data_IF_777169363715
#
_entry.id   IF_777169363715
#
_cell.length_a   1.000
_cell.length_b   1.000
_cell.length_c   1.000
_cell.angle_alpha   90.00
_cell.angle_beta   90.00
_cell.angle_gamma   90.00
#
_symmetry.space_group_name_H-M   'P 1'
#
loop_
_entity.id
_entity.type
_entity.pdbx_description
1 polymer ?
#
# COMPACT_ATOMS: atom_id res chain seq x y z
N UNK A 1 2.85 47.98 -38.27
CA UNK A 1 3.09 46.27 -38.41
C UNK A 1 4.32 46.11 -37.42
N UNK A 2 3.99 45.02 -36.23
CA UNK A 2 4.85 44.97 -35.55
C UNK A 2 6.20 44.32 -35.94
N UNK A 3 7.51 44.97 -35.83
CA UNK A 3 8.51 44.12 -35.77
C UNK A 3 9.07 42.86 -35.43
N UNK A 4 9.08 41.65 -35.76
CA UNK A 4 9.71 40.57 -35.14
C UNK A 4 11.31 40.73 -34.82
N UNK A 5 11.43 41.07 -33.64
CA UNK A 5 12.73 40.92 -32.59
C UNK A 5 13.32 40.16 -33.04
N UNK A 6 13.97 39.16 -34.29
CA UNK A 6 13.99 38.01 -34.73
C UNK A 6 15.91 38.13 -34.36
N UNK A 7 16.08 38.61 -33.17
CA UNK A 7 17.73 37.97 -32.90
C UNK A 7 17.67 36.66 -32.52
N UNK A 8 18.62 36.25 -33.02
CA UNK A 8 18.74 34.45 -32.58
C UNK A 8 19.49 34.06 -31.38
N UNK A 9 17.91 34.47 -30.43
CA UNK A 9 18.25 34.27 -29.31
C UNK A 9 17.66 32.86 -29.13
N UNK A 10 18.04 31.23 -28.38
CA UNK A 10 17.95 30.18 -28.19
C UNK A 10 16.84 30.50 -27.00
N UNK A 11 15.62 29.96 -27.30
CA UNK A 11 14.44 30.22 -26.40
C UNK A 11 14.49 28.83 -25.41
N UNK A 12 15.11 28.80 -24.75
CA UNK A 12 14.96 27.48 -23.63
C UNK A 12 13.67 27.12 -23.31
N UNK A 13 13.05 26.30 -23.27
CA UNK A 13 12.19 25.80 -22.32
C UNK A 13 12.18 24.47 -21.33
N UNK A 14 12.75 25.17 -20.38
CA UNK A 14 12.84 23.67 -19.51
C UNK A 14 11.01 23.19 -19.46
N UNK A 15 10.87 21.37 -19.92
CA UNK A 15 9.92 21.12 -19.49
C UNK A 15 10.44 19.76 -18.45
N UNK A 16 9.56 20.01 -17.10
CA UNK A 16 9.85 18.84 -16.69
C UNK A 16 9.18 17.67 -16.44
N UNK A 17 9.83 16.51 -17.36
CA UNK A 17 9.38 15.41 -17.72
C UNK A 17 9.60 13.72 -16.68
N UNK A 18 9.53 15.07 -15.50
CA UNK A 18 9.47 13.66 -13.86
C UNK A 18 8.12 13.57 -13.79
N UNK A 19 7.31 13.64 -14.64
CA UNK A 19 5.27 13.35 -13.80
C UNK A 19 5.32 12.22 -14.50
N UNK A 20 5.73 11.18 -13.53
CA UNK A 20 5.78 9.84 -14.04
C UNK A 20 6.38 8.89 -13.33
N UNK A 21 7.21 9.35 -12.01
CA UNK A 21 7.47 8.50 -11.03
C UNK A 21 6.45 7.67 -10.13
N UNK A 22 6.18 6.46 -10.65
CA UNK A 22 5.58 5.72 -9.86
C UNK A 22 6.60 5.15 -8.81
N UNK A 23 6.19 5.31 -7.90
CA UNK A 23 6.81 5.36 -6.62
C UNK A 23 6.21 3.32 -6.20
N UNK A 24 6.81 2.47 -6.36
CA UNK A 24 6.39 0.85 -6.29
C UNK A 24 6.58 0.38 -5.02
N UNK A 25 5.73 0.93 -4.04
CA UNK A 25 5.13 0.46 -2.67
C UNK A 25 4.42 -0.92 -2.83
N UNK A 26 5.54 -1.29 -2.80
CA UNK A 26 5.00 -3.42 -3.14
C UNK A 26 4.90 -3.47 -1.64
N UNK A 27 3.48 -3.07 -1.30
CA UNK A 27 3.20 -3.95 0.27
C UNK A 27 3.06 -5.12 0.54
N UNK A 28 3.93 -6.20 0.64
CA UNK A 28 4.03 -7.84 1.13
C UNK A 28 2.67 -7.71 2.02
N UNK A 29 1.35 -7.69 1.38
CA UNK A 29 0.19 -7.67 1.97
C UNK A 29 -0.28 -9.40 2.30
N UNK A 30 0.08 -10.15 3.74
CA UNK A 30 -1.34 -11.18 3.70
C UNK A 30 -1.87 -11.51 4.28
N UNK A 31 -3.27 -12.31 3.26
CA UNK A 31 -4.09 -12.23 4.12
C UNK A 31 -4.06 -13.92 4.67
N UNK A 32 -4.72 -14.05 6.07
CA UNK A 32 -4.72 -15.72 6.27
C UNK A 32 -6.31 -15.60 7.14
N UNK A 33 -6.71 -16.89 6.34
CA UNK A 33 -8.51 -17.25 7.18
C UNK A 33 -8.23 -18.69 8.30
N UNK A 34 -7.97 -18.35 9.34
CA UNK A 34 -8.02 -19.70 10.32
C UNK A 34 -9.13 -19.44 11.07
N UNK A 35 -9.68 -20.56 12.15
CA UNK A 35 -10.09 -20.68 13.33
C UNK A 35 -9.95 -19.71 14.42
N UNK A 36 -10.17 -18.66 14.80
CA UNK A 36 -9.34 -17.89 15.84
C UNK A 36 -10.29 -18.32 17.06
N UNK A 37 -9.58 -17.85 18.35
CA UNK A 37 -10.28 -18.15 19.39
C UNK A 37 -11.38 -17.21 19.97
N UNK A 38 -11.28 -15.98 19.43
CA UNK A 38 -11.84 -14.51 19.28
C UNK A 38 -11.61 -13.77 18.76
N UNK A 39 -12.20 -12.53 18.23
CA UNK A 39 -12.59 -11.68 17.33
C UNK A 39 -13.65 -11.28 16.17
N UNK A 40 -13.87 -10.63 15.46
CA UNK A 40 -14.82 -10.18 15.10
C UNK A 40 -14.74 -11.25 13.75
N UNK A 41 -16.36 -11.51 13.81
CA UNK A 41 -16.71 -13.13 12.80
C UNK A 41 -17.10 -12.09 11.73
N UNK A 42 -17.12 -12.52 10.40
CA UNK A 42 -17.10 -12.91 9.20
C UNK A 42 -16.47 -10.75 8.78
N UNK A 43 -15.99 -10.37 9.48
CA UNK A 43 -15.19 -8.68 9.11
C UNK A 43 -13.57 -9.17 9.17
N UNK A 44 -12.90 -8.33 8.03
CA UNK A 44 -11.88 -8.46 8.01
C UNK A 44 -10.70 -7.36 9.01
N UNK A 45 -10.15 -7.93 9.41
CA UNK A 45 -9.23 -6.52 10.56
C UNK A 45 -7.66 -7.08 9.90
N UNK A 46 -7.34 -5.49 9.89
CA UNK A 46 -5.89 -4.99 9.54
C UNK A 46 -5.42 -5.03 10.85
N UNK A 47 -3.72 -6.24 10.71
CA UNK A 47 -3.11 -6.37 11.76
C UNK A 47 -1.70 -6.11 11.07
N UNK A 48 -0.78 -5.31 11.79
CA UNK A 48 0.01 -4.63 11.87
C UNK A 48 1.29 -5.21 12.46
N UNK A 49 1.01 -5.84 13.83
CA UNK A 49 2.17 -6.30 14.43
C UNK A 49 1.55 -7.78 15.30
N UNK A 50 2.52 -8.84 15.68
CA UNK A 50 2.50 -9.74 16.23
C UNK A 50 1.57 -9.61 17.93
N UNK A 51 1.74 -8.60 18.15
CA UNK A 51 1.21 -7.97 19.89
C UNK A 51 -0.83 -7.92 19.34
N UNK A 52 -0.84 -7.42 18.26
CA UNK A 52 -2.03 -6.64 17.45
C UNK A 52 -2.89 -8.10 17.23
N UNK A 53 -1.92 -9.18 16.97
CA UNK A 53 -2.48 -10.38 16.74
C UNK A 53 -3.26 -11.23 17.21
N UNK A 54 -2.28 -10.86 18.83
CA UNK A 54 -2.43 -11.84 19.66
C UNK A 54 -3.66 -10.81 21.00
N UNK A 55 -3.90 -9.55 20.78
CA UNK A 55 -4.56 -8.73 21.49
C UNK A 55 -6.45 -8.98 20.78
N UNK A 56 -6.16 -8.98 19.25
CA UNK A 56 -7.51 -9.39 18.30
C UNK A 56 -7.64 -10.85 18.55
N UNK A 57 -7.18 -11.60 18.62
CA UNK A 57 -7.01 -13.00 17.45
C UNK A 57 -7.28 -13.92 18.85
N UNK A 58 -6.47 -13.53 19.73
CA UNK A 58 -5.88 -14.65 21.01
C UNK A 58 -4.67 -15.66 20.72
N UNK A 59 -4.44 -16.32 21.89
CA UNK A 59 -3.06 -17.14 21.83
C UNK A 59 -3.93 -18.54 20.47
N UNK A 60 -2.55 -19.25 20.69
CA UNK A 60 -3.01 -20.24 19.88
C UNK A 60 -3.15 -21.79 20.75
N UNK A 61 -3.92 -22.11 20.63
CA UNK A 61 -4.75 -23.50 20.72
C UNK A 61 -4.91 -24.52 19.86
N UNK A 62 -4.21 -25.70 20.43
CA UNK A 62 -4.38 -26.84 20.43
C UNK A 62 -5.38 -27.57 19.40
N UNK A 63 -6.00 -26.82 19.00
CA UNK A 63 -7.53 -27.92 17.80
C UNK A 63 -6.73 -28.51 16.67
N UNK A 64 -7.25 -29.73 17.01
CA UNK A 64 -6.24 -30.40 15.76
C UNK A 64 -6.73 -30.33 14.59
N UNK A 65 -7.52 -29.45 14.20
CA UNK A 65 -8.23 -29.72 12.76
C UNK A 65 -8.83 -27.80 12.24
N UNK A 66 -8.05 -27.39 11.55
CA UNK A 66 -8.26 -26.11 10.72
C UNK A 66 -9.56 -26.23 9.76
N UNK A 67 -10.40 -27.37 10.56
CA UNK A 67 -11.78 -27.79 9.69
C UNK A 67 -12.88 -27.05 10.27
N UNK A 68 -13.66 -25.71 10.14
CA UNK A 68 -14.74 -25.47 9.77
C UNK A 68 -15.69 -25.75 8.80
#
# INVERSE_FOLDING_TARGET
>A
MPLNLASPGIVVREVDLTIGRVDPTSGSIGALVAPFAKGPVNDPQLIESEEDLLQTFGQPYSTDKHYE
#
